data_IF_272837691374
#
_entry.id   IF_272837691374
#
_cell.length_a   1.000
_cell.length_b   1.000
_cell.length_c   1.000
_cell.angle_alpha   90.00
_cell.angle_beta   90.00
_cell.angle_gamma   90.00
#
_symmetry.space_group_name_H-M   'P 1'
#
loop_
_entity.id
_entity.type
_entity.pdbx_description
1 polymer ?
#
# COMPACT_ATOMS: atom_id res chain seq x y z
N UNK A 1 44.16 34.50 10.03
CA UNK A 1 44.68 32.95 10.16
C UNK A 1 43.17 32.01 9.55
N UNK A 2 43.30 31.76 8.50
CA UNK A 2 42.30 31.20 7.52
C UNK A 2 42.06 29.85 7.41
N UNK A 3 40.86 29.23 7.22
CA UNK A 3 40.83 27.89 6.98
C UNK A 3 39.06 27.65 6.16
N UNK A 4 39.29 26.45 5.55
CA UNK A 4 37.83 26.80 4.95
C UNK A 4 37.38 24.94 5.51
N UNK A 5 35.91 24.62 5.43
CA UNK A 5 35.35 23.88 5.87
C UNK A 5 34.50 23.16 4.50
N UNK A 6 34.56 21.59 4.37
CA UNK A 6 34.35 21.01 3.45
C UNK A 6 33.04 20.13 3.62
N UNK A 7 32.01 20.02 3.04
CA UNK A 7 30.81 18.97 3.45
C UNK A 7 31.01 17.88 2.55
N UNK A 8 30.29 16.97 2.93
CA UNK A 8 30.29 15.54 2.42
C UNK A 8 28.22 15.25 2.36
N UNK A 9 27.45 15.33 1.90
CA UNK A 9 26.01 15.35 2.76
C UNK A 9 25.59 13.73 1.99
N UNK A 10 24.90 13.13 2.49
CA UNK A 10 24.87 11.70 2.19
C UNK A 10 23.18 11.24 2.73
N UNK A 11 22.49 9.95 2.50
CA UNK A 11 21.85 9.42 2.88
C UNK A 11 22.40 8.83 4.34
N UNK A 12 21.18 8.65 5.39
CA UNK A 12 21.98 7.88 6.52
C UNK A 12 21.72 6.21 6.70
N UNK A 13 20.54 5.86 5.86
CA UNK A 13 21.00 4.93 5.51
C UNK A 13 20.67 4.30 4.31
N UNK A 14 21.90 4.90 3.36
CA UNK A 14 22.44 4.37 2.15
C UNK A 14 23.87 4.68 2.13
N UNK A 15 24.46 3.49 3.02
CA UNK A 15 26.13 3.55 2.52
C UNK A 15 26.26 3.81 0.86
N UNK A 16 26.86 4.95 0.62
CA UNK A 16 27.12 5.76 -0.33
C UNK A 16 26.73 6.37 -1.26
N UNK A 17 25.17 6.98 -0.87
CA UNK A 17 24.05 7.81 -1.61
C UNK A 17 24.30 9.26 -1.46
N UNK A 18 25.08 9.93 -2.22
CA UNK A 18 25.60 11.09 -1.82
C UNK A 18 24.22 12.03 -2.10
N UNK A 19 23.68 13.42 -1.61
CA UNK A 19 23.12 14.18 -1.83
C UNK A 19 23.35 15.48 -2.21
N UNK A 20 22.36 15.86 -3.45
CA UNK A 20 22.96 17.44 -4.20
C UNK A 20 21.77 18.02 -3.62
N UNK A 21 21.88 19.03 -3.73
CA UNK A 21 20.64 20.64 -3.08
C UNK A 21 20.79 20.98 -1.93
N UNK A 22 21.44 20.11 -0.92
CA UNK A 22 21.05 20.55 0.78
C UNK A 22 22.02 22.28 0.36
N UNK A 23 20.74 22.99 1.33
CA UNK A 23 21.81 24.32 1.58
C UNK A 23 21.54 24.55 3.19
N UNK A 24 22.77 24.86 3.18
CA UNK A 24 23.37 25.32 4.93
C UNK A 24 24.16 26.97 4.69
N UNK A 25 23.36 27.36 5.98
CA UNK A 25 24.23 28.64 6.58
C UNK A 25 25.08 28.40 7.40
N UNK A 26 26.45 28.90 7.56
CA UNK A 26 27.66 28.96 8.30
C UNK A 26 27.03 29.97 9.09
N UNK A 27 26.98 29.70 10.60
CA UNK A 27 26.68 30.48 11.48
C UNK A 27 28.19 30.95 12.25
N UNK A 28 28.55 31.92 13.05
CA UNK A 28 29.32 32.14 14.00
C UNK A 28 29.14 31.89 15.33
N UNK A 29 30.20 32.33 16.14
CA UNK A 29 29.61 31.81 17.68
C UNK A 29 28.27 32.89 18.10
N UNK A 30 28.37 34.00 17.74
CA UNK A 30 26.95 35.40 17.78
C UNK A 30 25.85 34.87 16.91
N UNK A 31 25.56 33.68 16.33
CA UNK A 31 24.45 33.00 15.39
C UNK A 31 24.21 33.98 14.01
N UNK A 32 25.31 34.91 13.87
CA UNK A 32 25.56 35.58 12.49
C UNK A 32 26.11 34.48 11.37
N UNK A 33 24.92 34.74 10.48
CA UNK A 33 25.32 34.15 9.14
C UNK A 33 26.18 34.58 8.20
N UNK A 34 27.67 33.54 8.31
CA UNK A 34 28.96 34.30 7.24
C UNK A 34 29.29 33.47 6.24
N UNK A 35 28.52 32.76 6.06
CA UNK A 35 28.49 32.27 4.62
C UNK A 35 27.37 31.24 4.03
N UNK A 36 27.12 30.67 2.98
CA UNK A 36 26.22 29.42 2.69
C UNK A 36 27.11 28.21 2.09
N UNK A 37 26.53 26.80 1.88
CA UNK A 37 26.88 25.63 1.43
C UNK A 37 25.59 25.37 0.06
N UNK A 38 26.13 25.43 -1.09
CA UNK A 38 24.93 24.39 -1.70
C UNK A 38 25.51 23.41 -2.42
N UNK A 39 24.97 21.89 -1.43
CA UNK A 39 25.98 21.05 -1.99
C UNK A 39 25.84 20.22 -3.53
N UNK A 40 26.42 19.97 -4.71
CA UNK A 40 26.79 19.90 -5.67
C UNK A 40 26.22 18.11 -6.23
N UNK A 41 26.40 18.03 -7.23
CA UNK A 41 25.54 16.45 -7.46
C UNK A 41 26.52 15.52 -7.02
N UNK A 42 27.24 15.73 -6.38
CA UNK A 42 28.21 14.59 -5.57
C UNK A 42 28.46 14.63 -4.15
N UNK A 43 27.03 15.61 -3.97
CA UNK A 43 26.79 16.04 -2.75
C UNK A 43 27.43 16.81 -1.71
N UNK A 44 28.95 17.26 -2.59
CA UNK A 44 29.90 18.31 -2.12
C UNK A 44 29.73 19.80 -2.03
N UNK A 45 30.27 20.22 -1.25
CA UNK A 45 30.00 22.20 -0.92
C UNK A 45 31.39 22.22 0.00
N UNK A 46 32.02 23.41 -0.49
CA UNK A 46 33.33 24.29 -0.01
C UNK A 46 32.79 25.34 0.57
N UNK A 47 33.17 25.66 1.51
CA UNK A 47 33.46 27.10 2.00
C UNK A 47 34.38 28.11 1.23
N UNK A 48 34.20 29.41 1.04
CA UNK A 48 35.13 30.26 0.92
C UNK A 48 35.66 30.43 2.21
N UNK A 49 36.97 31.42 2.17
CA UNK A 49 38.33 30.76 3.36
C UNK A 49 37.09 31.50 4.59
N UNK A 50 37.22 30.91 5.71
CA UNK A 50 36.57 31.47 7.16
C UNK A 50 37.93 32.11 7.98
N UNK A 51 37.68 33.11 9.07
CA UNK A 51 38.96 33.01 9.92
C UNK A 51 38.37 31.95 10.61
N UNK A 52 39.74 31.33 11.89
CA UNK A 52 39.98 30.62 12.84
C UNK A 52 38.46 30.89 13.86
N UNK A 53 38.08 29.84 13.91
CA UNK A 53 37.03 29.94 15.48
C UNK A 53 35.98 28.69 15.26
N UNK A 54 35.40 29.23 16.19
CA UNK A 54 34.38 28.15 15.82
C UNK A 54 32.66 28.93 14.96
N UNK A 55 31.93 27.86 14.89
CA UNK A 55 30.78 27.76 14.12
C UNK A 55 30.10 26.76 13.42
N UNK A 56 28.71 27.26 13.32
CA UNK A 56 27.47 25.95 13.50
C UNK A 56 27.24 26.03 12.05
N UNK A 57 26.47 24.53 11.51
CA UNK A 57 26.12 24.66 9.62
C UNK A 57 24.90 24.45 10.67
N UNK A 58 23.82 24.69 9.58
CA UNK A 58 22.41 25.25 9.88
C UNK A 58 22.02 24.99 8.74
N UNK A 59 21.39 23.19 8.06
CA UNK A 59 20.93 23.15 6.98
C UNK A 59 19.20 23.94 7.05
N UNK A 60 19.16 24.99 6.13
CA UNK A 60 18.16 25.64 5.61
C UNK A 60 17.31 25.36 4.63
N UNK A 61 17.52 23.93 4.04
CA UNK A 61 16.93 23.44 2.76
C UNK A 61 17.42 22.02 2.37
N UNK A 62 16.57 21.13 2.66
CA UNK A 62 16.63 19.89 2.65
C UNK A 62 16.91 19.31 1.30
N UNK A 63 17.13 18.01 1.03
CA UNK A 63 17.38 17.46 -0.60
C UNK A 63 16.08 16.96 -0.71
N UNK A 64 15.82 17.42 -1.92
CA UNK A 64 14.50 16.84 -2.37
C UNK A 64 14.21 15.42 -2.00
N UNK A 65 13.23 14.81 -1.07
CA UNK A 65 13.02 14.05 -0.48
C UNK A 65 13.69 13.50 0.32
N UNK A 66 13.88 14.27 1.35
CA UNK A 66 14.83 13.86 2.52
C UNK A 66 14.08 14.88 3.41
N UNK A 67 14.36 14.51 4.84
CA UNK A 67 14.06 15.11 6.15
C UNK A 67 14.79 15.99 6.39
N UNK A 68 14.40 17.54 6.68
CA UNK A 68 15.48 18.20 7.16
C UNK A 68 16.00 18.41 8.64
N UNK A 69 17.37 18.73 8.93
CA UNK A 69 17.94 18.11 9.93
C UNK A 69 17.40 19.55 10.97
N UNK A 70 17.01 19.35 12.02
CA UNK A 70 16.62 19.89 13.06
C UNK A 70 17.96 20.85 14.00
N UNK A 71 18.78 19.62 14.00
CA UNK A 71 20.17 20.47 14.76
C UNK A 71 21.02 20.50 14.15
N UNK A 72 21.41 21.76 14.74
CA UNK A 72 22.85 22.29 14.06
C UNK A 72 24.21 21.64 14.14
N UNK A 73 25.05 21.85 12.97
CA UNK A 73 26.39 20.94 13.11
C UNK A 73 27.35 21.66 13.52
N UNK A 74 27.94 21.73 15.05
CA UNK A 74 29.58 22.53 14.88
C UNK A 74 30.53 22.05 13.88
N UNK A 75 31.70 22.88 14.31
CA UNK A 75 32.87 22.73 13.35
C UNK A 75 33.78 23.67 13.72
N UNK A 76 34.70 23.25 14.50
CA UNK A 76 35.88 24.56 14.44
C UNK A 76 36.70 24.88 13.31
N UNK A 77 37.27 25.89 12.78
CA UNK A 77 37.79 26.15 11.67
C UNK A 77 39.32 26.45 11.87
N UNK A 78 40.44 25.86 11.36
CA UNK A 78 41.64 25.57 12.25
C UNK A 78 42.75 26.17 11.01
N UNK A 79 43.67 27.04 11.40
CA UNK A 79 44.51 27.70 10.22
C UNK A 79 45.20 26.45 9.44
N UNK A 80 45.30 27.43 7.64
CA UNK A 80 45.63 26.50 6.27
C UNK A 80 44.84 25.02 6.27
N UNK A 81 43.81 25.06 6.96
CA UNK A 81 43.30 23.56 7.10
C UNK A 81 41.98 23.43 6.00
N UNK A 82 41.85 22.52 5.46
CA UNK A 82 40.01 22.03 4.97
C UNK A 82 39.51 21.23 5.97
N UNK A 83 38.52 21.08 6.57
CA UNK A 83 38.37 20.86 7.59
C UNK A 83 36.65 19.78 7.03
N UNK A 84 37.02 18.37 6.41
CA UNK A 84 35.68 17.82 6.07
C UNK A 84 34.55 17.10 7.00
N UNK A 85 33.78 17.44 7.14
CA UNK A 85 32.18 17.11 7.63
C UNK A 85 31.59 16.52 6.79
N UNK A 86 31.19 14.98 7.37
CA UNK A 86 29.69 14.12 6.57
C UNK A 86 28.49 14.39 7.15
N UNK A 87 27.74 14.82 6.76
CA UNK A 87 26.32 15.63 7.36
C UNK A 87 25.15 14.83 6.53
N UNK A 88 24.44 13.44 7.77
CA UNK A 88 23.11 12.42 6.73
C UNK A 88 22.18 12.95 7.01
N UNK A 89 21.16 13.04 6.06
CA UNK A 89 19.90 13.23 6.11
C UNK A 89 19.10 11.74 5.59
N UNK A 90 18.21 11.82 7.17
CA UNK A 90 17.17 10.22 6.65
C UNK A 90 16.24 10.78 5.33
N UNK A 91 16.09 9.54 4.62
CA UNK A 91 14.97 9.90 3.43
C UNK A 91 13.57 10.07 3.96
N UNK A 92 13.00 10.54 3.30
CA UNK A 92 11.48 10.67 3.77
C UNK A 92 10.86 9.32 3.40
N UNK A 93 10.10 9.08 3.93
CA UNK A 93 9.04 7.74 3.25
C UNK A 93 8.95 7.96 1.94
N UNK A 94 8.50 6.99 1.18
CA UNK A 94 8.05 7.27 -0.09
C UNK A 94 6.66 7.36 -0.34
N UNK A 95 6.54 8.59 -1.16
CA UNK A 95 4.63 8.89 -0.87
C UNK A 95 4.16 7.71 -1.81
N UNK A 96 2.77 7.62 -0.77
CA UNK A 96 2.04 6.34 -1.18
C UNK A 96 0.50 6.83 -0.32
N UNK A 97 -0.47 5.93 -0.53
CA UNK A 97 -1.56 5.82 0.19
C UNK A 97 -2.29 4.51 0.53
N UNK A 98 -3.20 4.34 1.08
CA UNK A 98 -4.04 3.22 1.31
C UNK A 98 -5.12 2.89 0.59
N UNK A 99 -5.70 1.90 0.64
CA UNK A 99 -6.56 1.19 -0.36
C UNK A 99 -7.60 1.01 1.44
N UNK A 100 -9.09 1.80 0.91
CA UNK A 100 -10.63 1.12 1.50
C UNK A 100 -11.08 0.61 0.76
N UNK A 101 -11.80 -0.17 0.87
CA UNK A 101 -12.88 -1.55 0.85
C UNK A 101 -14.03 -1.52 1.49
N UNK A 102 -14.98 -0.79 1.28
CA UNK A 102 -16.44 -0.95 2.12
C UNK A 102 -17.00 -2.20 1.24
N UNK A 103 -17.91 -3.23 1.65
CA UNK A 103 -18.27 -4.30 1.26
C UNK A 103 -19.77 -4.44 1.71
N UNK A 104 -20.35 -4.16 0.62
CA UNK A 104 -22.05 -3.56 0.55
C UNK A 104 -22.95 -4.79 -0.10
N UNK A 105 -23.80 -5.27 0.01
CA UNK A 105 -24.96 -5.72 -0.55
C UNK A 105 -25.78 -4.79 -1.74
N UNK A 106 -26.13 -5.24 -2.79
CA UNK A 106 -26.19 -4.12 -4.08
C UNK A 106 -27.49 -3.41 -3.53
N UNK A 107 -28.55 -4.07 -2.77
CA UNK A 107 -30.33 -3.39 -2.40
C UNK A 107 -30.03 -2.80 -1.40
N UNK A 108 -28.92 -3.56 -0.06
CA UNK A 108 -28.90 -2.80 0.95
C UNK A 108 -27.66 -2.13 1.17
N UNK A 109 -27.52 -0.72 1.15
CA UNK A 109 -26.48 -0.36 1.56
C UNK A 109 -25.34 -0.50 2.67
N UNK A 110 -26.36 -0.20 3.80
CA UNK A 110 -26.27 -0.86 5.08
C UNK A 110 -26.04 -2.18 5.47
N UNK A 111 -26.57 -2.98 5.01
CA UNK A 111 -25.89 -4.71 5.27
C UNK A 111 -25.23 -4.75 4.49
N UNK A 112 -23.72 -4.70 5.50
CA UNK A 112 -22.44 -4.50 5.28
C UNK A 112 -21.97 -6.07 5.20
N UNK A 113 -20.75 -6.85 4.26
CA UNK A 113 -20.48 -8.35 4.30
C UNK A 113 -19.23 -8.40 4.25
N UNK A 114 -18.92 -9.17 5.11
CA UNK A 114 -17.91 -10.29 6.08
C UNK A 114 -16.79 -11.05 4.82
N UNK A 115 -15.73 -11.33 5.44
CA UNK A 115 -15.17 -12.57 4.30
C UNK A 115 -14.80 -12.36 2.82
N UNK A 116 -15.44 -11.35 2.50
CA UNK A 116 -15.11 -11.04 1.33
C UNK A 116 -13.34 -10.76 0.65
N UNK A 117 -13.06 -11.43 0.01
CA UNK A 117 -11.49 -11.35 -0.60
C UNK A 117 -11.22 -10.85 -1.86
N UNK A 118 -10.53 -9.97 -1.65
CA UNK A 118 -10.25 -9.02 -3.01
C UNK A 118 -8.59 -9.06 -2.82
N UNK A 119 -8.27 -9.38 -3.74
CA UNK A 119 -6.60 -9.41 -5.13
C UNK A 119 -6.29 -8.12 -5.33
N UNK A 120 -5.13 -7.04 -5.29
CA UNK A 120 -4.80 -6.35 -5.56
C UNK A 120 -3.56 -6.47 -6.21
N UNK A 121 -4.03 -6.05 -7.59
CA UNK A 121 -2.76 -5.66 -8.96
C UNK A 121 -2.07 -4.71 -9.04
N UNK A 122 -0.93 -4.59 -9.28
CA UNK A 122 -0.25 -3.39 -9.84
C UNK A 122 0.09 -3.43 -11.51
N UNK A 123 -0.04 -2.01 -11.64
CA UNK A 123 0.18 -2.04 -13.55
C UNK A 123 0.66 -3.11 -14.18
N UNK A 124 1.64 -3.86 -13.22
CA UNK A 124 2.45 -5.40 -14.55
C UNK A 124 1.42 -5.89 -13.96
N UNK A 125 0.56 -6.05 -13.13
CA UNK A 125 -0.46 -7.00 -13.08
C UNK A 125 0.39 -8.26 -11.75
N UNK A 126 1.26 -7.60 -11.03
CA UNK A 126 1.84 -8.52 -10.06
C UNK A 126 0.99 -8.00 -8.23
N UNK A 127 0.54 -9.27 -8.10
CA UNK A 127 -0.22 -9.28 -6.61
C UNK A 127 0.51 -8.76 -5.92
N UNK A 128 0.14 -7.39 -5.23
CA UNK A 128 0.61 -6.68 -4.15
C UNK A 128 -0.03 -6.31 -2.75
N UNK A 129 -1.50 -6.89 -2.78
CA UNK A 129 -1.60 -7.36 -1.65
C UNK A 129 -2.93 -8.20 -1.93
N UNK A 130 -3.76 -9.10 -1.01
CA UNK A 130 -5.10 -10.01 -0.58
C UNK A 130 -5.64 -8.88 0.39
N UNK A 131 -6.57 -9.00 0.56
CA UNK A 131 -7.59 -7.99 1.39
C UNK A 131 -8.85 -8.79 1.87
N UNK A 132 -8.91 -9.03 3.07
CA UNK A 132 -10.30 -9.96 3.74
C UNK A 132 -11.04 -8.92 4.67
N UNK A 133 -12.48 -8.56 4.27
CA UNK A 133 -13.44 -7.96 4.78
C UNK A 133 -13.20 -8.55 5.99
N UNK A 134 -13.99 -7.29 6.94
CA UNK A 134 -13.95 -7.53 8.72
C UNK A 134 -15.78 -7.77 8.60
N UNK A 135 -15.82 -7.69 9.97
CA UNK A 135 -17.15 -8.00 10.47
C UNK A 135 -18.05 -6.69 10.34
N UNK A 136 -17.67 -5.68 9.53
CA UNK A 136 -18.45 -4.09 9.22
C UNK A 136 -18.41 -3.96 7.60
N UNK A 137 -17.86 -5.02 7.34
CA UNK A 137 -17.54 -5.26 6.10
C UNK A 137 -16.34 -4.11 5.20
N UNK A 138 -15.21 -4.00 5.96
CA UNK A 138 -14.53 -2.95 6.08
C UNK A 138 -12.64 -3.96 5.64
N UNK A 139 -12.26 -3.19 4.95
CA UNK A 139 -10.76 -3.87 4.45
C UNK A 139 -9.99 -2.82 4.48
N UNK A 140 -8.33 -2.44 4.56
CA UNK A 140 -7.62 -1.16 4.51
C UNK A 140 -6.46 -1.99 4.54
N UNK A 141 -6.19 -1.80 3.06
CA UNK A 141 -4.59 -2.17 2.17
C UNK A 141 -3.27 -1.44 3.80
N UNK A 142 -1.80 -2.34 3.38
CA UNK A 142 -0.97 -1.59 3.68
C UNK A 142 -0.88 -0.56 3.07
N UNK A 143 0.23 0.25 3.28
CA UNK A 143 0.92 1.35 2.29
C UNK A 143 1.35 0.80 0.77
N UNK A 144 0.48 1.64 -0.14
CA UNK A 144 0.94 0.89 -1.37
C UNK A 144 1.55 2.46 -2.16
N UNK A 145 2.91 2.36 -3.45
CA UNK A 145 2.82 3.54 -3.70
C UNK A 145 2.30 4.11 -4.69
N UNK A 146 2.30 5.41 -4.67
CA UNK A 146 1.59 6.07 -6.28
C UNK A 146 1.36 5.46 -7.38
N UNK A 147 0.38 5.64 -7.94
CA UNK A 147 0.15 4.60 -9.33
C UNK A 147 -1.14 3.97 -9.16
N UNK A 148 -1.66 3.34 -10.86
CA UNK A 148 -2.69 2.48 -10.73
C UNK A 148 -2.53 1.14 -10.13
N UNK A 149 -4.09 0.94 -9.92
CA UNK A 149 -4.29 -0.39 -9.47
C UNK A 149 -5.16 -1.13 -9.66
N UNK A 150 -5.31 -2.64 -9.67
CA UNK A 150 -6.55 -3.60 -10.28
C UNK A 150 -6.56 -4.03 -9.39
N UNK A 151 -8.15 -4.13 -8.85
CA UNK A 151 -8.83 -4.74 -7.21
C UNK A 151 -9.93 -5.90 -8.18
N UNK A 152 -9.54 -7.01 -7.84
CA UNK A 152 -10.75 -8.11 -8.10
C UNK A 152 -10.94 -9.05 -7.01
N UNK A 153 -12.74 -8.82 -6.95
CA UNK A 153 -12.86 -9.80 -6.03
C UNK A 153 -12.61 -11.50 -6.14
N UNK A 154 -11.53 -12.37 -5.25
CA UNK A 154 -11.19 -13.56 -5.88
C UNK A 154 -12.58 -14.23 -4.95
N UNK A 155 -13.05 -14.12 -4.24
CA UNK A 155 -13.81 -14.69 -2.89
C UNK A 155 -15.56 -13.91 -2.79
N UNK A 156 -16.62 -13.80 -2.88
CA UNK A 156 -17.47 -13.57 -2.32
C UNK A 156 -18.03 -13.82 -1.07
N UNK A 157 -18.73 -12.97 -0.28
CA UNK A 157 -19.03 -13.14 0.50
C UNK A 157 -20.15 -14.34 0.12
N UNK A 158 -20.68 -15.19 1.80
CA UNK A 158 -21.75 -16.34 1.76
C UNK A 158 -22.66 -15.69 1.37
N UNK A 159 -23.17 -16.62 0.21
CA UNK A 159 -24.41 -16.33 -0.20
C UNK A 159 -24.58 -15.00 -1.29
N UNK A 160 -23.70 -14.70 -1.88
CA UNK A 160 -23.89 -13.75 -2.91
C UNK A 160 -22.92 -14.25 -3.97
N UNK A 161 -23.08 -13.46 -4.95
CA UNK A 161 -21.97 -13.58 -6.44
C UNK A 161 -20.81 -12.86 -6.12
N UNK A 162 -20.14 -13.56 -7.31
CA UNK A 162 -18.96 -13.10 -7.07
C UNK A 162 -18.96 -12.21 -8.00
N UNK A 163 -18.15 -10.56 -8.02
CA UNK A 163 -18.15 -9.70 -9.05
C UNK A 163 -17.10 -10.24 -9.99
N UNK A 164 -17.06 -10.38 -10.76
CA UNK A 164 -16.57 -10.49 -12.22
C UNK A 164 -15.55 -9.25 -12.61
N UNK A 165 -16.80 -8.23 -13.17
CA UNK A 165 -15.85 -7.39 -13.50
C UNK A 165 -14.62 -6.20 -12.52
N UNK A 166 -13.03 -6.43 -12.48
CA UNK A 166 -12.32 -5.69 -12.10
C UNK A 166 -12.70 -4.33 -11.67
N UNK A 167 -12.13 -3.82 -10.57
CA UNK A 167 -12.37 -2.30 -10.26
C UNK A 167 -10.66 -1.61 -10.29
N UNK A 168 -10.98 -0.61 -11.16
CA UNK A 168 -9.81 0.28 -11.63
C UNK A 168 -9.21 1.37 -10.72
N UNK A 169 -8.48 2.07 -9.68
CA UNK A 169 -8.08 2.73 -9.02
C UNK A 169 -6.60 3.33 -9.16
N UNK A 170 -6.74 4.62 -8.44
CA UNK A 170 -5.56 5.04 -8.31
C UNK A 170 -5.75 6.05 -7.31
N UNK A 171 -3.98 5.65 -6.58
CA UNK A 171 -3.57 6.35 -5.42
C UNK A 171 -2.57 7.47 -6.10
N UNK A 172 -2.58 8.58 -5.38
CA UNK A 172 -2.17 9.72 -5.90
C UNK A 172 -1.93 10.08 -4.45
N UNK A 173 -0.96 11.43 -5.05
CA UNK A 173 -0.60 12.28 -3.44
C UNK A 173 -1.49 13.34 -2.85
N UNK A 174 -2.45 13.26 -3.39
CA UNK A 174 -3.97 14.22 -3.08
C UNK A 174 -4.43 13.23 -1.76
N UNK A 175 -4.35 11.94 -2.19
CA UNK A 175 -5.70 11.26 -1.84
C UNK A 175 -4.84 10.20 -0.76
N UNK A 176 -4.24 10.76 0.69
CA UNK A 176 -3.72 9.28 1.15
C UNK A 176 -4.67 8.20 1.83
N UNK A 177 -5.69 8.17 2.02
CA UNK A 177 -6.77 6.83 1.86
C UNK A 177 -7.68 7.00 0.78
N UNK A 178 -7.67 5.91 -0.41
CA UNK A 178 -8.63 6.25 -1.66
C UNK A 178 -9.83 5.09 -0.93
N UNK A 179 -11.16 5.77 -0.84
CA UNK A 179 -12.14 4.44 -0.35
C UNK A 179 -13.06 4.21 -1.41
N UNK A 180 -13.44 2.92 -1.71
CA UNK A 180 -14.17 2.50 -2.61
C UNK A 180 -15.27 1.62 -1.72
N UNK A 181 -16.18 1.63 -2.56
CA UNK A 181 -17.58 0.75 -2.28
C UNK A 181 -17.85 0.02 -3.17
N UNK A 182 -18.01 -1.95 -2.61
CA UNK A 182 -18.14 -2.75 -3.35
C UNK A 182 -19.41 -3.57 -3.19
N UNK A 183 -20.37 -3.48 -4.04
CA UNK A 183 -21.29 -4.04 -4.05
C UNK A 183 -21.96 -5.25 -4.61
N UNK A 184 -22.36 -6.43 -3.98
CA UNK A 184 -22.76 -7.75 -4.50
C UNK A 184 -24.17 -7.78 -4.47
N UNK A 185 -24.59 -8.62 -5.44
CA UNK A 185 -25.60 -9.09 -5.46
C UNK A 185 -26.20 -10.89 -4.80
N UNK A 186 -26.59 -10.98 -4.26
CA UNK A 186 -27.31 -11.61 -3.47
C UNK A 186 -27.34 -13.13 -4.12
N UNK A 187 -27.22 -14.17 -4.06
CA UNK A 187 -27.28 -15.56 -5.11
C UNK A 187 -28.64 -15.72 -4.89
N UNK A 188 -29.24 -15.49 -6.19
CA UNK A 188 -30.69 -16.39 -5.91
C UNK A 188 -31.09 -17.46 -6.53
N UNK A 189 -30.13 -18.65 -6.00
CA UNK A 189 -30.12 -19.57 -6.20
C UNK A 189 -31.18 -20.71 -5.65
N UNK A 190 -32.33 -20.81 -5.96
CA UNK A 190 -33.65 -21.41 -5.38
C UNK A 190 -33.14 -22.96 -5.36
N UNK A 191 -33.28 -23.43 -4.69
CA UNK A 191 -33.00 -24.95 -4.24
C UNK A 191 -33.72 -25.62 -5.38
N UNK A 192 -34.18 -26.67 -6.25
CA UNK A 192 -35.58 -26.89 -6.61
C UNK A 192 -35.48 -28.11 -5.95
N UNK A 193 -36.84 -27.72 -5.52
CA UNK A 193 -37.49 -28.73 -4.54
C UNK A 193 -37.84 -29.84 -5.19
N UNK A 194 -36.42 -31.20 -4.80
CA UNK A 194 -36.62 -32.14 -5.36
C UNK A 194 -37.03 -33.65 -4.31
N UNK A 195 -38.05 -33.91 -4.75
CA UNK A 195 -39.45 -34.72 -4.32
C UNK A 195 -40.88 -34.20 -4.49
N UNK A 196 -41.60 -33.87 -5.75
CA UNK A 196 -42.73 -33.06 -6.39
C UNK A 196 -43.19 -34.40 -7.04
N UNK A 197 -44.38 -33.99 -7.54
CA UNK A 197 -45.47 -35.23 -8.22
C UNK A 197 -44.32 -36.25 -9.20
N UNK A 198 -43.57 -35.88 -9.79
CA UNK A 198 -42.75 -36.64 -10.19
C UNK A 198 -42.53 -37.90 -9.84
N UNK A 199 -41.74 -37.75 -8.59
CA UNK A 199 -41.54 -38.79 -8.02
C UNK A 199 -42.36 -40.41 -7.14
N UNK A 200 -43.58 -39.63 -7.01
CA UNK A 200 -44.96 -40.45 -6.86
C UNK A 200 -44.60 -41.61 -7.78
N UNK A 201 -44.58 -40.72 -9.32
CA UNK A 201 -45.47 -41.79 -10.17
C UNK A 201 -43.80 -42.90 -10.38
N UNK A 202 -42.85 -42.32 -10.04
CA UNK A 202 -42.04 -43.70 -10.09
C UNK A 202 -42.24 -44.87 -8.90
N UNK A 203 -42.53 -44.30 -7.85
CA UNK A 203 -42.62 -45.19 -6.71
C UNK A 203 -44.01 -46.19 -7.04
N UNK A 204 -45.25 -45.65 -7.42
CA UNK A 204 -45.77 -46.46 -8.04
C UNK A 204 -45.79 -47.41 -8.89
N UNK A 205 -44.98 -46.62 -10.39
CA UNK A 205 -44.85 -47.85 -11.72
C UNK A 205 -43.86 -48.79 -10.72
N UNK A 206 -43.11 -48.53 -9.66
CA UNK A 206 -41.93 -49.46 -9.16
C UNK A 206 -43.00 -50.81 -8.94
N UNK A 207 -43.88 -50.24 -7.87
CA UNK A 207 -44.50 -50.69 -6.78
C UNK A 207 -45.48 -51.63 -8.22
N UNK A 208 -46.33 -51.46 -8.97
CA UNK A 208 -46.89 -51.77 -9.65
C UNK A 208 -45.91 -53.01 -10.76
N UNK A 209 -45.07 -52.77 -11.26
CA UNK A 209 -44.40 -53.36 -11.55
C UNK A 209 -43.68 -54.84 -11.02
N UNK A 210 -43.46 -54.40 -10.15
CA UNK A 210 -43.09 -55.58 -8.67
C UNK A 210 -43.93 -56.53 -8.29
N UNK A 211 -45.74 -55.92 -8.28
CA UNK A 211 -46.19 -56.91 -7.96
C UNK A 211 -46.86 -57.84 -9.32
N UNK A 212 -46.74 -57.15 -10.93
CA UNK A 212 -46.23 -58.18 -12.07
C UNK A 212 -45.69 -58.92 -11.67
N UNK A 213 -44.59 -58.54 -11.55
CA UNK A 213 -43.30 -59.84 -11.72
C UNK A 213 -43.69 -61.08 -10.21
N UNK A 214 -43.82 -60.42 -9.32
CA UNK A 214 -44.73 -61.37 -8.35
C UNK A 214 -45.54 -62.77 -8.95
N UNK A 215 -46.56 -62.06 -9.49
CA UNK A 215 -47.95 -62.95 -10.06
C UNK A 215 -47.21 -63.86 -10.93
N UNK A 216 -46.28 -63.40 -11.67
CA UNK A 216 -45.85 -64.22 -12.86
C UNK A 216 -45.10 -64.95 -12.35
N UNK A 217 -44.44 -64.91 -11.35
CA UNK A 217 -43.17 -65.68 -10.54
C UNK A 217 -44.30 -66.85 -9.77
N UNK A 218 -45.40 -66.18 -9.15
CA UNK A 218 -46.26 -67.19 -8.31
C UNK A 218 -47.13 -68.05 -9.41
N UNK A 219 -46.99 -67.62 -10.67
CA UNK A 219 -48.34 -68.10 -11.70
C UNK A 219 -47.59 -69.79 -12.77
N UNK A 220 -46.21 -69.24 -13.03
CA UNK A 220 -45.55 -69.88 -13.39
C UNK A 220 -44.42 -71.39 -12.29
N UNK A 221 -44.66 -71.36 -11.01
CA UNK A 221 -44.74 -72.08 -10.16
C UNK A 221 -45.57 -73.08 -10.03
N UNK A 222 -46.57 -73.27 -10.14
CA UNK A 222 -47.27 -74.27 -10.52
C UNK A 222 -46.96 -75.35 -11.60
#
# INVERSE_FOLDING_TARGET
>A
PIGKIKLVKVDTNAENKNLAGAKFHIEDSNGKVVGELITDEKGGAISKDLPIGNYSLVEVEAPKGYELLKDKVAVKVEKDKVIEMKIGNKKLPDPGGKIEIEKVDDKDINLKLKSAVFQVLDKEGKEVARLTTDEKGKVISRKLVLGKYTIKEIKAPNGYMLLRDPIEVEITEAVRIQKITVKNAKNNWVIPNTGGSGTTIFYVVGILVIFCVLYFCKKNRV
#
